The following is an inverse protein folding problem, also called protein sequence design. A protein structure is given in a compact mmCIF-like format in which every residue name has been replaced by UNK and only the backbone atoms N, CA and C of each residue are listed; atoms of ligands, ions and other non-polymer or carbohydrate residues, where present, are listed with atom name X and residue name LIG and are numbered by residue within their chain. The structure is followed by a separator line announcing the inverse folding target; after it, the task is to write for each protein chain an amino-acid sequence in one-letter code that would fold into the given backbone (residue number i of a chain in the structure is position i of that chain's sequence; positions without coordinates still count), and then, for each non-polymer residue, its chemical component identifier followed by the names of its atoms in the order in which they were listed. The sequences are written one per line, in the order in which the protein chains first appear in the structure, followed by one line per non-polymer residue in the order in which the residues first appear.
data_IF_509525274946
#
_entry.id   IF_509525274946
#
_cell.length_a   1.000
_cell.length_b   1.000
_cell.length_c   1.000
_cell.angle_alpha   90.00
_cell.angle_beta   90.00
_cell.angle_gamma   90.00
#
_symmetry.space_group_name_H-M   'P 1'
#
loop_
_entity.id
_entity.type
_entity.pdbx_description
1 polymer ?
#
# COMPACT_ATOMS: atom_id res chain seq x y z
N UNK A 1 -12.04 7.78 -11.79
CA UNK A 1 -13.00 7.52 -10.44
C UNK A 1 -11.78 6.95 -9.63
N UNK A 2 -11.67 7.15 -8.48
CA UNK A 2 -10.31 6.46 -7.48
C UNK A 2 -11.23 6.03 -6.33
N UNK A 3 -10.59 4.91 -5.84
CA UNK A 3 -10.61 3.78 -4.69
C UNK A 3 -10.18 4.28 -3.57
N UNK A 4 -10.76 4.58 -2.60
CA UNK A 4 -9.32 5.05 -1.59
C UNK A 4 -9.54 4.06 -0.55
N UNK A 5 -8.31 3.34 -0.13
CA UNK A 5 -8.24 2.52 0.66
C UNK A 5 -7.79 3.15 1.89
N UNK A 6 -7.49 2.77 3.40
CA UNK A 6 -7.38 3.53 4.28
C UNK A 6 -6.22 4.31 4.15
N UNK A 7 -5.13 3.66 3.89
CA UNK A 7 -3.92 4.03 3.60
C UNK A 7 -3.81 5.46 2.78
N UNK A 8 -5.05 5.63 1.99
CA UNK A 8 -5.65 6.96 1.19
C UNK A 8 -5.78 8.38 2.06
N UNK A 9 -6.24 7.85 3.18
CA UNK A 9 -7.08 9.08 4.52
C UNK A 9 -5.72 8.72 5.45
N UNK A 10 -4.77 7.93 5.71
CA UNK A 10 -3.66 8.05 6.30
C UNK A 10 -2.73 8.60 6.26
N UNK A 11 -3.03 9.39 4.82
CA UNK A 11 -1.32 9.65 3.98
C UNK A 11 -1.95 11.18 3.37
N UNK A 12 -3.14 11.63 3.55
CA UNK A 12 -3.86 12.92 3.54
C UNK A 12 -3.81 12.51 1.73
N UNK A 13 -4.23 11.90 0.93
CA UNK A 13 -4.48 11.67 -0.10
C UNK A 13 -5.02 12.77 -1.13
N UNK A 14 -4.98 13.63 -2.08
CA UNK A 14 -5.54 14.58 -2.47
C UNK A 14 -5.49 14.14 -4.29
N UNK A 15 -7.03 14.82 -4.54
CA UNK A 15 -6.78 14.47 -6.03
C UNK A 15 -8.34 15.13 -6.25
N UNK A 16 -8.79 15.96 -7.44
CA UNK A 16 -9.86 16.47 -7.90
C UNK A 16 -10.47 15.80 -8.42
N UNK A 17 -10.45 14.24 -8.53
CA UNK A 17 -11.17 13.33 -9.50
C UNK A 17 -11.88 12.69 -8.66
N UNK A 18 -13.26 12.06 -8.49
CA UNK A 18 -14.15 11.68 -8.19
C UNK A 18 -14.03 10.66 -7.02
N UNK A 19 -14.14 10.42 -5.82
CA UNK A 19 -13.66 9.36 -4.86
C UNK A 19 -14.69 8.70 -4.98
N UNK A 20 -14.61 7.54 -4.34
CA UNK A 20 -15.31 6.66 -3.71
C UNK A 20 -14.22 5.98 -2.53
N UNK A 21 -15.33 5.06 -1.95
CA UNK A 21 -14.70 3.76 -0.79
C UNK A 21 -15.63 2.80 0.05
N UNK A 22 -15.68 1.96 0.55
CA UNK A 22 -15.82 1.54 1.14
C UNK A 22 -16.73 1.58 2.68
N UNK A 23 -17.78 0.96 3.23
CA UNK A 23 -18.18 1.22 4.70
C UNK A 23 -16.77 0.64 5.74
N UNK A 24 -16.34 -0.21 5.31
CA UNK A 24 -15.42 -0.86 6.20
C UNK A 24 -13.90 -0.11 6.12
N UNK A 25 -14.00 0.66 5.77
CA UNK A 25 -12.16 1.52 5.74
C UNK A 25 -12.88 2.43 6.32
N UNK A 26 -13.97 3.03 7.03
CA UNK A 26 -14.46 3.57 8.12
C UNK A 26 -14.27 3.07 9.50
N UNK A 27 -13.93 1.69 9.93
CA UNK A 27 -14.31 0.52 10.59
C UNK A 27 -12.74 0.49 10.96
N UNK A 28 -11.84 0.87 10.03
CA UNK A 28 -10.10 0.55 10.22
C UNK A 28 -9.77 1.54 10.87
N UNK A 29 -10.30 3.10 10.53
CA UNK A 29 -9.50 4.52 10.78
C UNK A 29 -9.76 4.81 12.20
N UNK A 30 -8.68 5.12 12.47
CA UNK A 30 -8.21 6.08 14.30
C UNK A 30 -7.61 7.07 13.78
N UNK A 31 -7.98 8.40 15.18
CA UNK A 31 -7.35 9.07 14.88
C UNK A 31 -7.92 10.33 14.09
N UNK A 32 -7.09 10.90 13.84
CA UNK A 32 -6.85 12.05 12.58
C UNK A 32 -7.75 12.17 11.03
N UNK A 33 -7.22 10.49 11.16
CA UNK A 33 -7.94 10.00 9.18
C UNK A 33 -9.53 9.83 9.45
N UNK A 34 -10.12 9.61 10.97
CA UNK A 34 -11.19 10.00 10.59
C UNK A 34 -11.91 11.17 9.86
N UNK A 35 -11.37 11.84 10.95
CA UNK A 35 -12.07 13.58 10.48
C UNK A 35 -11.77 13.62 8.52
N UNK A 36 -10.50 13.04 8.39
CA UNK A 36 -10.55 13.19 6.61
C UNK A 36 -11.82 12.37 5.92
N UNK A 37 -11.75 10.80 6.93
CA UNK A 37 -12.73 10.42 5.76
C UNK A 37 -14.24 10.98 5.92
N UNK A 38 -14.44 11.85 6.97
CA UNK A 38 -15.99 12.11 7.28
C UNK A 38 -16.02 13.80 6.16
N UNK A 39 -14.64 14.43 6.32
CA UNK A 39 -14.81 15.17 5.34
C UNK A 39 -14.89 15.12 4.00
N UNK A 40 -14.10 14.59 3.60
CA UNK A 40 -14.19 13.27 1.89
C UNK A 40 -15.80 13.09 1.56
N UNK A 41 -16.60 12.45 2.71
CA UNK A 41 -18.09 12.00 2.71
C UNK A 41 -18.99 13.16 2.48
N UNK A 42 -18.48 13.82 3.79
CA UNK A 42 -19.19 15.37 3.33
C UNK A 42 -19.13 15.95 2.07
N UNK A 43 -17.82 15.73 1.66
CA UNK A 43 -17.43 16.39 0.36
C UNK A 43 -18.22 15.95 -0.98
N UNK A 44 -18.64 15.15 -0.66
CA UNK A 44 -19.34 13.93 -2.06
C UNK A 44 -18.21 13.24 -2.20
N UNK A 45 -17.85 12.03 -1.78
CA UNK A 45 -17.44 11.13 -1.68
C UNK A 45 -18.09 9.67 -1.79
N UNK A 46 -18.53 9.10 -2.66
CA UNK A 46 -19.43 7.77 -2.86
C UNK A 46 -18.83 6.99 -1.84
N UNK A 47 -19.72 6.13 -1.23
CA UNK A 47 -19.90 4.95 -0.54
C UNK A 47 -20.33 3.66 -1.38
N UNK A 48 -19.47 2.55 -1.52
CA UNK A 48 -20.10 1.57 -2.63
C UNK A 48 -20.17 0.68 -1.72
N UNK A 49 -20.65 -0.29 -2.04
CA UNK A 49 -20.74 -1.59 -1.50
C UNK A 49 -21.08 -2.58 -2.72
N UNK A 50 -19.70 -3.23 -2.60
CA UNK A 50 -19.43 -4.23 -3.99
C UNK A 50 -20.30 -5.61 -3.97
N UNK A 51 -20.40 -6.18 -4.73
CA UNK A 51 -21.53 -7.45 -5.01
C UNK A 51 -20.79 -8.47 -4.46
N UNK A 52 -21.56 -9.56 -3.65
CA UNK A 52 -20.56 -10.40 -3.73
C UNK A 52 -20.06 -11.87 -4.54
N UNK A 53 -21.09 -11.73 -5.65
CA UNK A 53 -20.47 -12.32 -6.85
C UNK A 53 -19.03 -11.66 -7.39
N UNK A 54 -18.43 -10.19 -7.01
CA UNK A 54 -18.14 -9.76 -7.58
C UNK A 54 -16.84 -9.71 -6.22
N UNK A 55 -17.00 -9.76 -5.13
CA UNK A 55 -15.92 -10.21 -4.13
C UNK A 55 -15.35 -11.61 -4.16
N UNK A 56 -16.42 -12.90 -4.27
CA UNK A 56 -15.91 -13.84 -4.66
C UNK A 56 -15.03 -14.12 -5.78
N UNK A 57 -14.90 -13.52 -6.99
CA UNK A 57 -14.28 -13.36 -7.81
C UNK A 57 -12.81 -12.65 -7.88
N UNK A 58 -12.18 -11.50 -6.93
CA UNK A 58 -11.48 -11.47 -6.46
C UNK A 58 -10.90 -11.97 -5.65
N UNK A 59 -11.21 -12.83 -4.51
CA UNK A 59 -11.01 -14.02 -3.84
C UNK A 59 -10.53 -15.04 -4.53
N UNK A 60 -10.85 -15.28 -5.92
CA UNK A 60 -10.12 -16.29 -6.62
C UNK A 60 -9.05 -15.80 -7.32
N UNK A 61 -8.72 -14.37 -7.45
CA UNK A 61 -7.61 -14.17 -8.37
C UNK A 61 -6.84 -14.66 -7.56
N UNK A 62 -6.94 -13.55 -5.84
CA UNK A 62 -6.46 -13.69 -4.82
C UNK A 62 -5.83 -14.99 -4.41
N UNK A 63 -6.37 -16.66 -4.63
CA UNK A 63 -6.05 -17.57 -4.23
C UNK A 63 -5.25 -18.29 -5.76
N UNK A 64 -5.25 -17.49 -6.98
CA UNK A 64 -4.25 -18.02 -8.00
C UNK A 64 -3.24 -16.89 -7.75
N UNK A 65 -3.30 -16.38 -7.09
CA UNK A 65 -2.07 -15.28 -6.79
C UNK A 65 -1.08 -15.49 -6.17
N UNK A 66 -1.57 -16.33 -5.10
CA UNK A 66 -1.25 -16.59 -3.23
C UNK A 66 -1.15 -15.51 -2.60
N UNK A 67 -1.91 -14.69 -2.43
CA UNK A 67 -1.82 -13.58 -1.82
C UNK A 67 -3.45 -13.49 -0.92
N UNK A 68 -4.37 -14.93 -0.94
CA UNK A 68 -5.82 -14.75 -0.68
C UNK A 68 -5.49 -14.93 1.17
N UNK A 69 -4.45 -15.67 1.66
CA UNK A 69 -4.05 -15.58 3.18
C UNK A 69 -3.86 -14.41 3.82
N UNK A 70 -3.28 -13.00 2.74
CA UNK A 70 -2.80 -12.16 3.79
C UNK A 70 -3.57 -11.00 3.30
N UNK A 71 -4.62 -10.92 2.36
CA UNK A 71 -5.49 -10.11 2.20
C UNK A 71 -6.98 -10.22 3.50
N UNK A 72 -7.21 -8.76 3.52
CA UNK A 72 -8.53 -9.05 4.53
C UNK A 72 -9.43 -8.61 3.85
N UNK A 73 -11.03 -8.84 4.39
CA UNK A 73 -11.97 -8.77 3.87
C UNK A 73 -12.24 -7.26 3.43
N UNK A 74 -11.61 -6.07 4.42
CA UNK A 74 -11.60 -5.03 2.89
C UNK A 74 -10.87 -4.89 1.85
N UNK A 75 -9.45 -5.24 1.90
CA UNK A 75 -8.95 -5.10 0.90
C UNK A 75 -9.72 -5.84 -0.19
N UNK A 76 -10.23 -7.57 -0.11
CA UNK A 76 -11.22 -8.18 -1.30
C UNK A 76 -12.43 -7.19 -1.23
N UNK A 77 -12.49 -6.05 -0.70
CA UNK A 77 -14.03 -5.50 -1.14
C UNK A 77 -13.57 -4.29 -1.74
N UNK A 78 -12.34 -3.61 -1.23
CA UNK A 78 -12.26 -2.42 -2.27
C UNK A 78 -11.53 -2.79 -3.63
N UNK A 79 -10.37 -4.01 -3.79
CA UNK A 79 -10.90 -4.22 -5.55
C UNK A 79 -11.66 -4.57 -6.20
N UNK A 80 -12.54 -5.26 -5.08
CA UNK A 80 -14.06 -5.45 -5.86
C UNK A 80 -15.11 -4.11 -6.23
N UNK A 81 -14.36 -2.90 -5.57
CA UNK A 81 -15.52 -1.73 -5.85
C UNK A 81 -14.72 -1.42 -6.88
N UNK A 82 -13.28 -1.55 -7.15
CA UNK A 82 -12.21 -1.20 -7.98
C UNK A 82 -13.01 -1.51 -9.66
N UNK A 83 -13.07 -2.90 -9.15
CA UNK A 83 -13.35 -3.74 -10.48
C UNK A 83 -14.66 -3.21 -11.11
N UNK A 84 -15.58 -3.48 -9.91
CA UNK A 84 -17.04 -2.68 -10.27
C UNK A 84 -17.56 -1.63 -11.29
N UNK A 85 -16.83 -0.45 -10.39
CA UNK A 85 -16.93 1.06 -10.97
C UNK A 85 -15.63 1.66 -11.90
N UNK A 86 -15.22 0.72 -12.74
CA UNK A 86 -13.95 0.90 -13.34
C UNK A 86 -13.28 1.82 -12.72
N UNK A 87 -12.50 2.07 -11.43
CA UNK A 87 -12.40 2.75 -10.86
C UNK A 87 -10.33 2.61 -10.57
N UNK A 88 -10.09 3.47 -10.30
CA UNK A 88 -8.05 3.25 -9.98
C UNK A 88 -8.12 3.44 -8.01
N UNK A 89 -7.68 1.73 -8.22
CA UNK A 89 -7.35 1.78 -6.43
C UNK A 89 -6.59 2.36 -5.94
N UNK A 90 -6.32 3.56 -4.77
CA UNK A 90 -5.18 3.73 -4.48
C UNK A 90 -4.81 3.58 -3.34
N UNK A 91 -4.14 2.42 -3.27
CA UNK A 91 -3.26 1.86 -1.56
C UNK A 91 -1.70 1.61 -2.29
N UNK A 92 -1.76 1.90 -1.25
CA UNK A 92 0.42 1.43 -1.00
C UNK A 92 0.43 0.07 -0.28
N UNK A 93 -0.77 -1.10 -0.86
CA UNK A 93 -0.17 -2.21 -0.32
C UNK A 93 0.06 -3.22 -1.71
N UNK A 94 1.33 -4.39 -1.60
CA UNK A 94 1.82 -4.84 -2.98
C UNK A 94 1.12 -5.94 -2.75
N UNK A 95 0.07 -6.70 -1.96
CA UNK A 95 -0.79 -7.59 -2.27
C UNK A 95 -1.96 -7.48 -3.03
N UNK A 96 -2.69 -6.49 -2.89
CA UNK A 96 -3.87 -5.67 -3.07
C UNK A 96 -3.54 -5.21 -4.45
N UNK A 97 -2.36 -4.37 -5.17
CA UNK A 97 -1.71 -4.23 -6.15
C UNK A 97 -1.82 -5.49 -7.28
N UNK A 98 -1.28 -6.86 -6.79
CA UNK A 98 -1.33 -7.77 -7.24
C UNK A 98 -2.28 -8.70 -7.49
N UNK A 99 -3.21 -8.50 -7.10
CA UNK A 99 -4.47 -9.10 -7.11
C UNK A 99 -5.06 -8.19 -7.91
N UNK A 100 -5.37 -7.18 -8.10
CA UNK A 100 -5.70 -6.05 -8.97
C UNK A 100 -5.42 -5.96 -10.10
N UNK A 101 -3.87 -5.98 -10.12
CA UNK A 101 -3.34 -6.41 -11.90
C UNK A 101 -4.22 -7.57 -12.22
N UNK A 102 -4.10 -8.54 -11.79
CA UNK A 102 -4.76 -10.02 -12.32
C UNK A 102 -6.22 -9.58 -13.09
N UNK A 103 -6.56 -8.98 -12.05
CA UNK A 103 -8.10 -8.41 -12.52
C UNK A 103 -8.02 -7.40 -13.78
N UNK A 104 -6.78 -7.04 -14.10
CA UNK A 104 -7.10 -5.55 -14.89
C UNK A 104 -7.64 -4.47 -14.54
N UNK A 105 -7.21 -4.30 -12.63
CA UNK A 105 -7.81 -2.90 -12.10
C UNK A 105 -6.28 -1.87 -12.43
N UNK A 106 -6.43 -0.86 -12.51
CA UNK A 106 -6.06 0.10 -12.62
C UNK A 106 -5.50 0.71 -11.23
N UNK A 107 -4.33 0.89 -10.42
CA UNK A 107 -3.83 1.17 -9.53
C UNK A 107 -2.87 2.02 -9.53
N UNK A 108 -3.43 3.02 -8.46
CA UNK A 108 -2.31 4.29 -7.98
C UNK A 108 -1.50 4.47 -6.86
N UNK A 109 -0.56 4.21 -6.50
CA UNK A 109 0.30 3.75 -5.36
C UNK A 109 0.47 5.67 -4.43
N UNK A 110 0.48 5.38 -3.45
CA UNK A 110 -0.02 6.40 -2.94
C UNK A 110 1.82 7.44 -2.61
N UNK A 111 1.46 8.47 -3.37
CA UNK A 111 2.94 9.34 -3.54
C UNK A 111 3.11 10.03 -1.82
N UNK A 112 4.55 9.18 -1.31
CA UNK A 112 4.62 9.57 -0.09
C UNK A 112 5.05 11.22 -0.13
N UNK A 113 4.28 12.60 0.00
CA UNK A 113 4.85 13.50 0.28
C UNK A 113 6.08 13.66 0.86
N UNK A 114 7.52 13.37 0.73
CA UNK A 114 8.56 13.70 1.48
C UNK A 114 9.46 11.94 1.70
N UNK A 115 9.29 10.84 1.10
CA UNK A 115 10.05 9.85 1.30
C UNK A 115 10.33 9.72 -0.61
N UNK A 116 11.54 10.59 -0.92
CA UNK A 116 12.44 9.94 -2.01
C UNK A 116 12.96 8.89 -1.45
N UNK A 117 12.79 7.81 -0.76
CA UNK A 117 14.05 6.98 -0.21
C UNK A 117 13.93 5.46 -0.61
N UNK A 118 15.18 5.37 -2.09
CA UNK A 118 15.77 4.83 -2.20
C UNK A 118 16.95 4.48 -0.72
N UNK A 119 16.46 3.88 0.04
CA UNK A 119 16.89 3.10 1.51
C UNK A 119 18.24 2.27 0.81
N UNK A 120 19.66 2.69 0.50
CA UNK A 120 20.90 2.30 0.55
C UNK A 120 20.89 1.79 1.79
N UNK A 121 21.00 0.57 1.75
CA UNK A 121 21.61 -0.41 3.44
C UNK A 121 23.14 0.15 3.04
N UNK A 122 23.51 1.05 3.94
CA UNK A 122 25.22 0.84 3.96
C UNK A 122 25.69 0.47 5.35
N UNK A 123 26.70 -0.63 4.77
CA UNK A 123 27.51 -1.65 5.66
C UNK A 123 28.64 -1.17 6.27
N UNK A 124 28.88 -0.90 7.42
CA UNK A 124 30.11 -0.82 8.63
C UNK A 124 31.00 -1.62 9.00
N UNK A 125 32.39 -1.68 8.91
CA UNK A 125 33.21 -2.39 9.18
C UNK A 125 33.35 -2.13 10.69
N UNK A 126 32.93 -3.16 11.53
CA UNK A 126 33.52 -3.03 12.61
C UNK A 126 35.07 -2.96 13.18
N UNK A 127 36.15 -3.36 12.65
CA UNK A 127 37.03 -3.04 12.50
C UNK A 127 37.98 -1.51 12.35
N UNK A 128 37.60 -1.23 11.56
CA UNK A 128 38.40 -0.19 11.02
C UNK A 128 37.36 0.98 10.18
N UNK A 129 36.06 1.10 10.83
CA UNK A 129 35.11 1.83 11.00
C UNK A 129 34.61 1.95 9.40
N UNK A 130 34.85 1.56 8.33
CA UNK A 130 35.00 2.01 7.15
C UNK A 130 33.43 1.48 6.82
N UNK A 131 32.85 2.16 5.58
CA UNK A 131 31.64 2.27 5.44
C UNK A 131 31.42 1.63 3.53
N UNK A 132 30.71 0.54 3.43
CA UNK A 132 30.70 -0.06 2.22
C UNK A 132 29.29 -0.19 2.06
N UNK A 133 28.62 -0.07 0.14
CA UNK A 133 26.97 0.11 -0.21
C UNK A 133 26.71 -1.92 -0.09
N UNK A 134 27.46 -2.73 -0.06
CA UNK A 134 27.55 -3.54 -0.75
C UNK A 134 27.19 -4.66 0.92
N UNK A 135 26.57 -5.81 1.27
CA UNK A 135 27.33 -6.52 1.92
C UNK A 135 27.86 -7.70 1.88
N UNK A 136 29.33 -7.73 2.33
CA UNK A 136 30.58 -8.57 2.09
C UNK A 136 30.99 -9.13 3.33
N UNK A 137 31.07 -10.95 3.02
CA UNK A 137 31.25 -11.17 3.98
C UNK A 137 32.34 -10.76 4.83
N UNK A 138 33.27 -10.37 4.69
CA UNK A 138 34.60 -9.71 5.30
C UNK A 138 34.84 -8.10 4.63
N UNK A 139 35.78 -7.69 5.42
CA UNK A 139 36.55 -5.85 5.19
C UNK A 139 37.22 -6.41 4.16
N UNK A 140 37.31 -5.91 3.05
CA UNK A 140 38.76 -6.40 2.35
C UNK A 140 40.12 -5.61 3.11
N UNK A 141 40.18 -4.52 3.36
CA UNK A 141 41.25 -3.73 4.44
C UNK A 141 42.40 -4.37 5.53
N UNK A 142 41.03 -4.70 6.43
CA UNK A 142 40.73 -5.30 7.91
C UNK A 142 40.76 -6.80 8.32
N UNK A 143 39.74 -7.53 7.77
CA UNK A 143 39.41 -8.99 7.55
C UNK A 143 38.17 -8.38 8.73
N UNK A 144 37.87 -7.86 8.93
CA UNK A 144 36.48 -7.67 10.74
C UNK A 144 35.27 -7.86 9.78
N UNK A 145 34.31 -8.05 10.59
CA UNK A 145 32.84 -8.71 9.99
C UNK A 145 32.29 -7.27 9.44
N UNK A 146 31.31 -6.98 8.95
CA UNK A 146 30.40 -6.03 8.60
C UNK A 146 29.16 -5.89 9.46
N UNK A 147 28.88 -4.79 9.57
CA UNK A 147 27.31 -4.63 10.81
C UNK A 147 26.60 -3.22 9.90
N UNK A 148 25.04 -3.71 9.81
CA UNK A 148 24.09 -2.99 8.94
C UNK A 148 23.85 -1.73 9.68
N UNK A 149 24.05 -0.09 9.38
CA UNK A 149 24.16 0.45 9.65
C UNK A 149 22.20 1.21 9.75
N UNK A 150 21.64 1.31 10.59
CA UNK A 150 20.52 1.89 10.21
C UNK A 150 20.96 2.89 9.21
N UNK A 151 19.22 3.17 7.85
CA UNK A 151 19.57 4.10 6.97
C UNK A 151 19.28 5.69 8.41
N UNK A 152 20.00 6.81 8.24
CA UNK A 152 19.48 8.09 8.58
C UNK A 152 18.58 8.88 7.46
#
# INVERSE_FOLDING_TARGET
MYILDSSAFIHDFHTTEQKATIPLVREELEGESVYRYDAEEGSGMHIHIPNTDTTEKVKRAAKESGDLDVLSETDVRLIAAAFELDGVLVTDDYAMQNVAERLTVTVEPIARDGIEQERDWRYQCQGCGREYDENKDRCPICGSDLARKNPQ
#
